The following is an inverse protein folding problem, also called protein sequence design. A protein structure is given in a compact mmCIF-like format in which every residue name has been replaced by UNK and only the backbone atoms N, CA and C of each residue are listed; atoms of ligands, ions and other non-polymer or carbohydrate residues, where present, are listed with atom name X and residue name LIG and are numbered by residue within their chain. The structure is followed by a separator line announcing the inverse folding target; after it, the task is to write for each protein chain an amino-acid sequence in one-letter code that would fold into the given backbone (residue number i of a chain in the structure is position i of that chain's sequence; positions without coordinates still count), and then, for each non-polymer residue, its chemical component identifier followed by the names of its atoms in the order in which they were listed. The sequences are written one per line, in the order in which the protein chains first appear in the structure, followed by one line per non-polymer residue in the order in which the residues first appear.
data_IF_685957586772
#
_entry.id   IF_685957586772
#
_cell.length_a   1.000
_cell.length_b   1.000
_cell.length_c   1.000
_cell.angle_alpha   90.00
_cell.angle_beta   90.00
_cell.angle_gamma   90.00
#
_symmetry.space_group_name_H-M   'P 1'
#
loop_
_entity.id
_entity.type
_entity.pdbx_description
1 polymer ?
#
# COMPACT_ATOMS: atom_id res chain seq x y z
N UNK A 1 -42.16 27.11 -56.39
CA UNK A 1 -41.52 26.08 -57.29
C UNK A 1 -40.41 25.62 -56.76
N UNK A 2 -40.08 23.95 -56.50
CA UNK A 2 -39.28 23.29 -56.03
C UNK A 2 -38.29 22.98 -55.48
N UNK A 3 -38.63 22.53 -53.92
CA UNK A 3 -37.49 21.75 -53.10
C UNK A 3 -36.02 21.01 -53.76
N UNK A 4 -34.90 21.77 -52.62
CA UNK A 4 -33.56 20.71 -51.99
C UNK A 4 -33.02 20.93 -51.05
N UNK A 5 -33.40 20.01 -50.43
CA UNK A 5 -32.31 20.19 -48.90
C UNK A 5 -31.34 19.44 -49.32
N UNK A 6 -30.06 19.49 -49.07
CA UNK A 6 -28.89 18.49 -48.31
C UNK A 6 -28.23 19.24 -46.97
N UNK A 7 -28.10 18.69 -46.14
CA UNK A 7 -27.48 18.42 -44.93
C UNK A 7 -26.22 17.96 -44.85
N UNK A 8 -25.35 18.89 -44.32
CA UNK A 8 -24.04 18.01 -43.74
C UNK A 8 -23.32 18.65 -42.71
N UNK A 9 -23.54 19.23 -41.32
CA UNK A 9 -22.71 17.93 -40.77
C UNK A 9 -21.31 18.89 -40.19
N UNK A 10 -21.36 19.46 -38.74
CA UNK A 10 -20.73 20.41 -38.47
C UNK A 10 -19.44 19.47 -38.25
N UNK A 11 -17.95 20.21 -38.61
CA UNK A 11 -16.52 19.31 -37.71
C UNK A 11 -16.64 19.43 -36.18
N UNK A 12 -16.71 18.62 -35.29
CA UNK A 12 -16.41 18.70 -33.93
C UNK A 12 -15.44 18.05 -33.97
N UNK A 13 -13.85 18.47 -33.95
CA UNK A 13 -12.74 17.84 -33.62
C UNK A 13 -12.10 17.21 -32.34
N UNK A 14 -12.63 15.91 -32.12
CA UNK A 14 -12.37 15.28 -31.14
C UNK A 14 -11.25 14.75 -30.96
N UNK A 15 -10.49 15.19 -29.95
CA UNK A 15 -9.20 15.26 -29.50
C UNK A 15 -9.47 13.92 -28.56
N UNK A 16 -9.32 12.60 -29.33
CA UNK A 16 -8.84 11.11 -29.10
C UNK A 16 -7.75 11.42 -28.39
N UNK A 17 -7.37 11.20 -27.18
CA UNK A 17 -6.08 10.89 -26.48
C UNK A 17 -6.03 9.67 -26.36
N UNK A 18 -5.51 8.78 -27.50
CA UNK A 18 -5.19 7.59 -27.63
C UNK A 18 -4.14 7.06 -26.28
N UNK A 19 -4.53 6.86 -25.29
CA UNK A 19 -3.66 5.80 -24.10
C UNK A 19 -3.18 4.88 -25.20
N UNK A 20 -1.96 4.77 -25.80
CA UNK A 20 -0.89 3.66 -25.89
C UNK A 20 -1.29 2.40 -24.90
N UNK A 21 -2.09 1.64 -25.23
CA UNK A 21 -2.09 0.06 -24.45
C UNK A 21 -0.83 -0.21 -24.76
N UNK A 22 0.29 -0.07 -24.70
CA UNK A 22 1.26 -0.91 -25.23
C UNK A 22 1.24 -2.25 -24.52
N UNK A 23 0.81 -3.24 -24.73
CA UNK A 23 0.36 -5.08 -24.58
C UNK A 23 1.62 -4.75 -24.97
N UNK A 24 2.85 -5.09 -24.56
CA UNK A 24 4.09 -5.57 -25.03
C UNK A 24 4.32 -7.38 -24.29
N UNK A 25 3.65 -7.95 -25.12
CA UNK A 25 3.76 -9.60 -24.58
C UNK A 25 5.26 -9.55 -25.78
N UNK A 26 6.29 -9.10 -24.90
CA UNK A 26 7.23 -10.11 -24.71
C UNK A 26 7.71 -10.52 -23.72
N UNK A 27 8.99 -11.72 -24.02
CA UNK A 27 9.31 -12.94 -22.92
C UNK A 27 10.31 -11.83 -21.69
N UNK A 28 9.85 -10.79 -21.47
CA UNK A 28 10.54 -9.59 -20.12
C UNK A 28 9.63 -8.85 -20.00
N UNK A 29 9.44 -9.01 -18.36
CA UNK A 29 8.42 -8.36 -17.37
C UNK A 29 8.19 -6.77 -17.63
N UNK A 30 7.63 -6.18 -17.07
CA UNK A 30 6.79 -4.77 -17.33
C UNK A 30 8.13 -3.60 -17.38
N UNK A 31 8.53 -2.76 -17.89
CA UNK A 31 9.34 -1.94 -18.12
C UNK A 31 9.81 -1.24 -16.38
N UNK A 32 10.59 -0.45 -16.02
CA UNK A 32 10.68 -0.25 -14.92
C UNK A 32 9.59 0.85 -14.31
N UNK A 33 9.57 2.06 -15.52
CA UNK A 33 8.45 2.71 -15.15
C UNK A 33 7.09 2.05 -14.88
N UNK A 34 6.71 1.50 -15.60
CA UNK A 34 5.64 0.48 -15.62
C UNK A 34 5.37 -0.23 -14.39
N UNK A 35 6.28 -0.88 -13.78
CA UNK A 35 6.41 -1.45 -12.56
C UNK A 35 6.37 -0.63 -11.38
N UNK A 36 6.95 0.01 -11.56
CA UNK A 36 6.77 1.63 -10.69
C UNK A 36 5.85 2.03 -10.28
N UNK A 37 5.16 2.34 -11.48
CA UNK A 37 3.64 3.11 -10.98
C UNK A 37 2.90 2.10 -10.67
N UNK A 38 2.92 0.76 -11.40
CA UNK A 38 2.10 -0.25 -10.59
C UNK A 38 2.15 -0.59 -9.19
N UNK A 39 3.44 -0.85 -8.51
CA UNK A 39 3.92 -0.58 -7.02
C UNK A 39 3.13 0.25 -6.16
N UNK A 40 3.45 1.88 -6.55
CA UNK A 40 3.15 2.71 -6.04
C UNK A 40 1.24 2.97 -6.13
N UNK A 41 0.90 2.69 -7.31
CA UNK A 41 -0.68 2.03 -6.78
C UNK A 41 -0.90 1.59 -6.25
N UNK A 42 -0.35 0.16 -5.92
CA UNK A 42 -0.57 -1.01 -4.88
C UNK A 42 0.01 -0.16 -3.40
N UNK A 43 0.58 0.56 -3.10
CA UNK A 43 0.85 1.03 -1.91
C UNK A 43 0.50 2.31 -1.41
N UNK A 44 -0.55 2.72 -2.47
CA UNK A 44 -1.39 4.51 -1.57
C UNK A 44 -2.35 3.95 -0.93
N UNK A 45 -2.67 2.86 -1.24
CA UNK A 45 -4.35 2.65 0.00
C UNK A 45 -3.77 1.96 1.45
N UNK A 46 -2.82 1.50 0.80
CA UNK A 46 -1.88 0.99 2.10
C UNK A 46 -1.34 2.43 2.93
N UNK A 47 -0.78 2.93 2.10
CA UNK A 47 0.09 4.05 3.29
C UNK A 47 -1.36 4.72 4.20
N UNK A 48 -2.03 5.08 3.24
CA UNK A 48 -3.34 5.66 3.71
C UNK A 48 -3.93 5.00 5.04
N UNK A 49 -3.91 3.51 5.12
CA UNK A 49 -4.51 3.00 5.97
C UNK A 49 -3.17 3.00 7.27
N UNK A 50 -1.92 3.23 7.01
CA UNK A 50 -1.35 2.83 8.51
C UNK A 50 -0.81 4.75 8.51
N UNK A 51 -1.27 5.35 8.23
CA UNK A 51 -1.68 6.90 8.50
C UNK A 51 -2.63 6.92 9.53
N UNK A 52 -4.29 6.70 8.78
CA UNK A 52 -5.11 6.43 9.38
C UNK A 52 -4.93 5.27 11.16
N UNK A 53 -3.85 4.18 11.14
CA UNK A 53 -3.64 3.57 12.39
C UNK A 53 -3.21 4.01 13.16
N UNK A 54 -2.39 4.89 12.61
CA UNK A 54 -1.57 5.75 13.51
C UNK A 54 -2.04 6.97 14.40
N UNK A 55 -2.93 7.75 13.02
CA UNK A 55 -3.82 9.07 13.84
C UNK A 55 -4.95 8.18 15.24
N UNK A 56 -5.74 7.26 14.34
CA UNK A 56 -6.08 6.49 15.53
C UNK A 56 -6.33 6.19 16.50
N UNK A 57 -4.98 5.58 16.59
CA UNK A 57 -4.39 4.82 17.86
C UNK A 57 -4.30 5.80 18.75
N UNK A 58 -3.62 6.66 18.41
CA UNK A 58 -3.23 8.15 19.70
C UNK A 58 -4.33 8.40 19.36
N UNK A 59 -5.85 8.59 19.15
CA UNK A 59 -7.11 9.09 19.87
C UNK A 59 -7.48 7.84 20.60
N UNK A 60 -7.57 6.59 20.51
CA UNK A 60 -8.30 5.41 21.49
C UNK A 60 -7.14 5.65 22.99
N UNK A 61 -5.68 6.06 22.59
CA UNK A 61 -4.93 6.19 23.86
C UNK A 61 -5.14 7.58 24.65
N UNK A 62 -6.20 8.06 24.34
CA UNK A 62 -6.45 9.69 24.68
C UNK A 62 -7.74 9.39 25.08
N UNK A 63 -8.62 9.11 24.27
CA UNK A 63 -9.89 9.37 24.58
C UNK A 63 -10.78 8.67 25.56
N UNK A 64 -11.88 9.53 26.32
CA UNK A 64 -12.25 8.80 27.47
C UNK A 64 -13.40 7.23 26.98
N UNK A 65 -12.65 6.19 26.19
CA UNK A 65 -13.12 5.00 25.89
C UNK A 65 -12.63 4.15 27.09
N UNK A 66 -14.12 3.45 27.25
CA UNK A 66 -13.56 2.33 28.06
C UNK A 66 -12.72 1.22 27.67
N UNK A 67 -11.96 0.44 28.45
CA UNK A 67 -11.02 -0.69 27.63
C UNK A 67 -11.36 -1.17 26.65
N UNK A 68 -13.02 -2.12 27.00
CA UNK A 68 -13.75 -2.89 25.68
C UNK A 68 -13.85 -1.99 24.70
N UNK A 69 -14.17 -1.01 24.37
CA UNK A 69 -14.31 -0.05 23.64
C UNK A 69 -13.21 -0.03 22.99
N UNK A 70 -12.07 0.26 23.53
CA UNK A 70 -10.50 0.53 22.83
C UNK A 70 -10.45 -0.48 22.08
N UNK A 71 -10.34 -1.44 22.95
CA UNK A 71 -10.10 -2.82 22.56
C UNK A 71 -10.68 -3.31 21.51
N UNK A 72 -12.03 -3.40 20.74
CA UNK A 72 -12.73 -3.75 19.92
C UNK A 72 -11.72 -2.91 18.69
N UNK A 73 -12.08 -1.56 19.11
CA UNK A 73 -11.22 -0.28 18.08
C UNK A 73 -10.19 -0.69 17.82
N UNK A 74 -9.07 -0.66 18.37
CA UNK A 74 -7.77 -0.79 18.41
C UNK A 74 -7.74 -2.80 17.54
N UNK A 75 -8.62 -3.14 17.76
CA UNK A 75 -8.08 -5.07 17.34
C UNK A 75 -8.46 -4.42 15.54
N UNK A 76 -9.81 -3.96 15.21
CA UNK A 76 -10.37 -3.73 14.03
C UNK A 76 -9.25 -2.77 13.00
N UNK A 77 -8.65 -1.92 13.73
CA UNK A 77 -7.89 -0.82 12.96
C UNK A 77 -6.49 -1.58 12.68
N UNK A 78 -6.10 -2.51 13.70
CA UNK A 78 -4.42 -2.88 13.07
C UNK A 78 -5.05 -4.36 12.04
N UNK A 79 -6.68 -5.18 12.27
CA UNK A 79 -6.74 -5.92 11.09
C UNK A 79 -6.85 -4.71 9.78
N UNK A 80 -6.98 -3.80 9.97
CA UNK A 80 -7.08 -3.30 8.56
C UNK A 80 -5.97 -2.48 8.08
N UNK A 81 -4.96 -2.84 8.82
CA UNK A 81 -3.64 -2.43 8.33
C UNK A 81 -3.31 -3.74 7.95
N UNK A 82 -2.95 -5.09 8.74
CA UNK A 82 -2.47 -6.40 8.46
C UNK A 82 -3.42 -6.54 6.51
N UNK A 83 -4.20 -6.09 7.03
CA UNK A 83 -5.73 -6.64 5.01
C UNK A 83 -4.49 -5.92 4.43
N UNK A 84 -4.78 -4.23 4.75
CA UNK A 84 -4.06 -3.47 3.36
C UNK A 84 -2.62 -3.76 3.03
N UNK A 85 -1.68 -4.32 4.13
CA UNK A 85 0.06 -4.95 3.89
C UNK A 85 -0.35 -6.39 2.51
N UNK A 86 -1.33 -7.19 3.17
CA UNK A 86 -1.14 -8.13 2.14
C UNK A 86 -2.19 -7.60 0.67
N UNK A 87 -3.34 -6.53 0.64
CA UNK A 87 -3.44 -6.67 -0.39
C UNK A 87 -2.02 -5.98 -1.33
N UNK A 88 -1.75 -4.77 -0.70
CA UNK A 88 -0.81 -4.34 -1.58
C UNK A 88 0.41 -5.71 -1.92
N UNK A 89 0.94 -6.40 -1.30
CA UNK A 89 1.95 -7.91 -1.37
C UNK A 89 1.36 -8.36 -2.66
N UNK A 90 0.42 -8.52 -2.49
CA UNK A 90 -0.57 -9.48 -3.87
C UNK A 90 -0.37 -8.41 -4.92
N UNK A 91 -0.64 -6.93 -4.91
CA UNK A 91 -0.89 -6.38 -5.89
C UNK A 91 0.56 -6.10 -6.56
N UNK A 92 1.69 -5.86 -5.77
CA UNK A 92 3.03 -5.95 -6.10
C UNK A 92 3.77 -7.37 -7.39
N UNK A 93 3.24 -8.65 -6.37
CA UNK A 93 3.19 -9.95 -7.14
C UNK A 93 2.72 -9.72 -8.35
N UNK A 94 1.17 -9.59 -8.39
CA UNK A 94 0.91 -9.06 -9.81
C UNK A 94 1.46 -8.00 -10.56
N UNK A 95 1.97 -7.09 -10.16
CA UNK A 95 3.06 -6.28 -11.23
C UNK A 95 4.17 -6.96 -11.73
N UNK A 96 4.77 -8.14 -10.65
CA UNK A 96 5.70 -9.51 -11.91
C UNK A 96 7.00 -8.52 -11.09
N UNK A 97 7.55 -8.74 -12.57
CA UNK A 97 9.26 -8.61 -12.52
C UNK A 97 9.24 -7.90 -13.00
N UNK A 98 10.18 -6.75 -12.38
CA UNK A 98 10.64 -5.33 -13.38
C UNK A 98 12.11 -5.54 -14.17
N UNK A 99 11.78 -5.73 -15.44
CA UNK A 99 13.09 -5.36 -16.60
C UNK A 99 14.49 -4.59 -16.24
N UNK A 100 14.87 -4.67 -14.89
CA UNK A 100 15.91 -3.85 -14.39
C UNK A 100 17.18 -5.12 -14.03
N UNK A 101 18.79 -4.70 -13.91
CA UNK A 101 19.62 -5.28 -13.13
C UNK A 101 18.34 -5.80 -11.54
N UNK A 102 18.92 -7.25 -10.74
CA UNK A 102 18.52 -7.38 -10.06
C UNK A 102 16.74 -7.82 -9.90
N UNK A 103 15.71 -7.41 -11.18
CA UNK A 103 14.23 -7.10 -10.83
C UNK A 103 13.97 -8.15 -10.24
N UNK A 104 14.49 -9.56 -10.47
CA UNK A 104 13.54 -10.78 -9.15
C UNK A 104 13.80 -10.31 -7.82
N UNK A 105 15.16 -10.13 -7.22
CA UNK A 105 15.42 -9.65 -5.84
C UNK A 105 14.94 -8.86 -5.29
N UNK A 106 14.24 -7.58 -6.48
CA UNK A 106 13.31 -6.20 -5.75
C UNK A 106 12.65 -6.62 -6.02
N UNK A 107 11.40 -7.50 -6.59
CA UNK A 107 10.55 -7.72 -6.33
C UNK A 107 10.01 -8.75 -5.51
N UNK A 108 10.97 -9.57 -5.00
CA UNK A 108 10.71 -10.42 -3.99
C UNK A 108 11.17 -9.61 -2.45
N UNK A 109 11.70 -8.76 -2.51
CA UNK A 109 12.27 -7.59 -1.14
C UNK A 109 10.68 -7.29 -1.07
N UNK A 110 10.39 -6.17 -2.25
CA UNK A 110 9.31 -6.02 -1.66
C UNK A 110 8.46 -6.65 -1.20
N UNK A 111 8.10 -7.84 -2.12
CA UNK A 111 6.81 -8.73 -1.93
C UNK A 111 6.82 -9.20 0.21
N UNK A 112 8.80 -9.03 0.25
CA UNK A 112 9.19 -9.70 2.11
C UNK A 112 8.49 -9.03 2.90
N UNK A 113 9.12 -7.52 2.28
CA UNK A 113 8.62 -6.75 3.57
C UNK A 113 7.28 -6.26 3.62
N UNK A 114 6.66 -6.72 2.58
CA UNK A 114 5.30 -6.54 3.01
C UNK A 114 4.56 -7.51 3.94
N UNK A 115 4.50 -8.75 3.58
CA UNK A 115 4.48 -9.49 4.68
C UNK A 115 4.94 -9.73 5.68
N UNK A 116 6.09 -9.33 6.02
CA UNK A 116 6.62 -9.04 7.16
C UNK A 116 5.64 -7.52 8.03
N UNK A 117 5.40 -6.33 7.20
CA UNK A 117 4.46 -6.08 7.64
C UNK A 117 3.03 -6.52 7.97
N UNK A 118 2.42 -7.43 7.24
CA UNK A 118 1.48 -7.54 7.27
C UNK A 118 1.12 -8.48 8.67
N UNK A 119 2.49 -9.21 8.63
CA UNK A 119 2.22 -10.60 9.80
C UNK A 119 2.58 -9.45 11.33
N UNK A 120 3.24 -8.25 11.13
CA UNK A 120 3.82 -7.38 12.21
C UNK A 120 2.18 -7.22 13.25
N UNK A 121 1.38 -6.73 11.62
CA UNK A 121 -0.21 -6.06 12.81
C UNK A 121 -0.63 -6.85 12.88
N UNK A 122 -1.06 -8.29 12.48
CA UNK A 122 -1.47 -9.39 12.91
C UNK A 122 -1.46 -9.78 14.07
N UNK A 123 -0.01 -9.63 14.58
CA UNK A 123 0.86 -10.35 15.76
C UNK A 123 0.32 -9.21 17.29
N UNK A 124 0.47 -7.33 16.46
CA UNK A 124 -0.09 -6.80 17.19
C UNK A 124 -1.42 -6.69 17.78
N UNK A 125 -2.49 -6.82 16.52
CA UNK A 125 -3.67 -6.90 16.93
C UNK A 125 -4.34 -8.36 17.98
N UNK A 126 -3.65 -9.17 17.19
CA UNK A 126 -3.87 -10.30 18.16
C UNK A 126 -3.36 -10.36 19.50
N UNK A 127 -2.43 -9.42 20.12
CA UNK A 127 -1.50 -9.34 21.30
C UNK A 127 -2.87 -8.42 22.08
N UNK A 128 -3.26 -7.83 21.46
CA UNK A 128 -4.46 -6.52 21.98
C UNK A 128 -5.61 -7.06 22.11
N UNK A 129 -5.94 -8.25 21.45
CA UNK A 129 -7.27 -8.76 21.61
C UNK A 129 -7.00 -9.65 22.92
N UNK A 130 -6.27 -10.44 22.62
CA UNK A 130 -5.70 -11.12 24.41
C UNK A 130 -5.77 -10.08 25.54
N UNK A 131 -5.62 -9.27 25.40
CA UNK A 131 -5.51 -8.45 27.13
C UNK A 131 -6.90 -8.65 27.45
N UNK A 132 -7.01 -8.43 28.89
CA UNK A 132 -7.92 -8.14 29.60
C UNK A 132 -8.27 -6.75 29.70
N UNK A 133 -9.65 -6.28 29.97
CA UNK A 133 -10.29 -4.93 29.86
C UNK A 133 -11.11 -4.96 31.33
N UNK A 134 -10.73 -5.59 32.59
CA UNK A 134 -11.07 -5.69 33.75
C UNK A 134 -9.77 -4.68 34.43
N UNK A 135 -8.83 -4.09 33.99
CA UNK A 135 -7.89 -3.09 34.74
C UNK A 135 -7.60 -1.84 33.49
N UNK A 136 -8.21 -1.01 33.68
CA UNK A 136 -7.57 -0.35 32.43
C UNK A 136 -6.03 0.42 32.43
N UNK A 137 -5.56 0.29 33.72
CA UNK A 137 -4.04 0.49 33.09
C UNK A 137 -2.99 -0.44 32.89
N UNK A 138 -3.87 -1.95 33.32
CA UNK A 138 -2.79 -3.37 32.18
C UNK A 138 -3.61 -3.24 31.32
N UNK A 139 -4.42 -2.63 31.16
CA UNK A 139 -5.33 -2.73 29.30
C UNK A 139 -4.01 -2.30 28.72
N UNK A 140 -3.76 -0.67 28.83
CA UNK A 140 -3.41 0.66 28.04
C UNK A 140 -1.70 0.62 28.39
N UNK A 141 -1.34 -0.50 29.36
CA UNK A 141 0.43 -0.39 29.15
C UNK A 141 0.21 -1.96 28.40
N UNK A 142 -0.48 -3.02 28.28
CA UNK A 142 -0.55 -3.99 27.07
C UNK A 142 0.10 -3.42 25.83
N UNK A 143 -1.21 -2.43 25.36
CA UNK A 143 -1.15 -1.89 23.87
C UNK A 143 0.20 -1.25 23.24
N UNK A 144 0.11 -0.70 24.69
CA UNK A 144 1.50 -0.11 24.31
C UNK A 144 3.06 -0.92 24.38
N UNK A 145 3.16 -1.82 24.66
CA UNK A 145 3.60 -2.96 24.47
C UNK A 145 3.91 -3.32 23.32
N UNK A 146 2.47 -3.91 22.76
CA UNK A 146 2.25 -4.37 21.88
C UNK A 146 2.88 -2.95 20.28
N UNK A 147 2.43 -1.96 20.70
CA UNK A 147 2.65 -1.35 19.71
C UNK A 147 4.52 -0.55 19.55
N UNK A 148 4.92 -0.82 20.23
CA UNK A 148 6.62 -1.01 20.96
C UNK A 148 6.98 -2.15 19.80
N UNK A 149 6.33 -3.37 20.34
CA UNK A 149 7.02 -4.60 19.21
C UNK A 149 7.18 -4.19 18.10
N UNK A 150 5.71 -3.97 17.77
CA UNK A 150 5.34 -3.59 16.26
C UNK A 150 6.47 -3.05 15.81
N UNK A 151 6.74 -1.49 16.70
CA UNK A 151 8.08 -0.39 15.98
C UNK A 151 9.10 -1.40 15.77
N UNK A 152 9.43 -1.99 16.57
CA UNK A 152 11.02 -2.37 16.51
C UNK A 152 11.10 -3.60 15.09
N UNK A 153 9.74 -4.56 14.91
CA UNK A 153 9.56 -5.17 13.95
C UNK A 153 9.56 -4.17 12.17
N UNK A 154 8.94 -3.20 12.75
CA UNK A 154 8.96 -2.47 11.65
C UNK A 154 10.26 -1.96 11.57
N UNK A 155 11.22 -1.47 12.61
CA UNK A 155 12.82 -1.09 11.94
C UNK A 155 13.85 -2.06 11.30
N UNK A 156 13.34 -3.44 11.75
CA UNK A 156 14.14 -4.35 11.59
C UNK A 156 13.60 -5.62 10.50
N UNK A 157 13.03 -4.57 9.47
CA UNK A 157 11.75 -5.73 8.45
C UNK A 157 12.37 -3.98 7.44
N UNK A 158 13.16 -3.09 7.42
CA UNK A 158 13.31 -1.80 6.67
C UNK A 158 14.00 -2.80 5.97
N UNK A 159 13.90 -2.62 4.27
CA UNK A 159 14.44 -3.11 3.29
C UNK A 159 16.12 -2.65 3.48
N UNK A 160 17.08 -3.45 3.59
CA UNK A 160 18.48 -2.99 2.79
C UNK A 160 18.23 -2.49 1.47
N UNK A 161 17.85 -1.41 1.17
CA UNK A 161 17.91 -0.68 -0.13
C UNK A 161 19.13 -0.56 -0.72
N UNK A 162 20.13 -0.65 0.17
CA UNK A 162 21.40 -0.55 -0.44
C UNK A 162 22.08 -1.61 -1.33
N UNK A 163 21.49 -3.39 -1.75
CA UNK A 163 21.33 -3.78 -2.48
C UNK A 163 20.41 -4.13 -3.62
N UNK A 164 19.30 -3.42 -3.30
CA UNK A 164 18.19 -3.31 -4.22
C UNK A 164 18.48 -1.51 -5.68
N UNK A 165 19.50 -1.36 -5.35
CA UNK A 165 20.15 -0.06 -6.31
C UNK A 165 19.98 0.17 -7.57
N UNK A 166 19.24 0.09 -8.11
CA UNK A 166 18.93 0.15 -9.69
C UNK A 166 18.66 1.70 -9.79
N UNK A 167 19.54 2.29 -10.30
CA UNK A 167 19.60 3.79 -10.94
C UNK A 167 18.14 3.54 -11.77
N UNK A 168 18.10 3.23 -12.45
CA UNK A 168 16.80 3.85 -13.45
C UNK A 168 15.80 3.28 -13.43
N UNK A 169 15.51 2.12 -11.79
CA UNK A 169 14.21 2.06 -10.49
C UNK A 169 13.50 3.33 -9.78
N UNK A 170 15.49 3.58 -9.54
CA UNK A 170 15.24 5.22 -8.51
C UNK A 170 14.47 5.96 -9.12
N UNK A 171 15.12 6.60 -10.68
CA UNK A 171 14.20 7.43 -11.07
C UNK A 171 13.18 7.00 -11.69
N UNK A 172 12.69 6.03 -11.77
CA UNK A 172 11.35 5.36 -12.71
C UNK A 172 10.15 6.02 -11.26
N UNK A 173 10.58 5.29 -9.54
CA UNK A 173 9.78 6.15 -8.89
C UNK A 173 10.18 7.58 -8.51
N UNK A 174 11.28 8.56 -8.85
CA UNK A 174 10.98 9.72 -8.79
C UNK A 174 9.72 10.24 -9.72
N UNK A 175 10.35 9.28 -10.86
CA UNK A 175 9.26 10.73 -12.32
C UNK A 175 7.70 9.77 -12.45
N UNK A 176 7.17 9.07 -11.60
CA UNK A 176 5.69 8.25 -12.15
C UNK A 176 4.95 8.78 -11.12
N UNK A 177 3.63 9.50 -11.65
CA UNK A 177 3.02 10.74 -10.90
C UNK A 177 1.90 10.01 -9.48
N UNK A 178 2.08 8.48 -9.55
CA UNK A 178 1.48 7.65 -8.57
C UNK A 178 1.93 7.45 -7.62
N UNK A 179 3.49 8.20 -7.52
CA UNK A 179 4.69 7.84 -5.96
C UNK A 179 4.49 9.09 -5.88
N UNK A 180 3.75 10.31 -6.11
CA UNK A 180 3.87 11.97 -5.34
C UNK A 180 2.67 11.75 -4.65
#
# INVERSE_FOLDING_TARGET
MRTCRAAAAGKLTVVLVTLALLAACGAGGPSPRAWAASVCSALTPWRAEISKLTSSTNEQMTAQTTPAQAKENLVRLFGGAEQASEDARRKVEQAGVPRVEHGEEISAGFRASLASMRDAYGRAGSTIDALSTGEATAFYDGVRAAVEVLQQEYDASALDTSRLNSEELKRAFDEVPECR
#
